data_IF_706262813879
#
_entry.id   IF_706262813879
#
_cell.length_a   1.000
_cell.length_b   1.000
_cell.length_c   1.000
_cell.angle_alpha   90.00
_cell.angle_beta   90.00
_cell.angle_gamma   90.00
#
_symmetry.space_group_name_H-M   'P 1'
#
loop_
_entity.id
_entity.type
_entity.pdbx_description
1 polymer ?
#
# COMPACT_ATOMS: atom_id res chain seq x y z
N UNK A 1 2.67 -30.44 -20.10
CA UNK A 1 2.57 -30.04 -18.50
C UNK A 1 1.62 -29.06 -18.31
N UNK A 2 0.59 -29.41 -17.09
CA UNK A 2 -0.35 -28.33 -16.93
C UNK A 2 0.38 -27.17 -16.16
N UNK A 3 -0.06 -25.98 -16.46
CA UNK A 3 -0.01 -24.58 -15.81
C UNK A 3 0.18 -24.61 -15.06
N UNK A 4 0.47 -24.84 -13.28
CA UNK A 4 -0.08 -24.61 -12.27
C UNK A 4 -0.73 -23.09 -12.52
N UNK A 5 -1.76 -22.88 -12.11
CA UNK A 5 -2.27 -21.75 -12.36
C UNK A 5 -2.31 -21.46 -10.52
N UNK A 6 -1.18 -20.83 -10.83
CA UNK A 6 -1.34 -20.05 -9.03
C UNK A 6 -2.42 -18.72 -9.10
N UNK A 7 -3.18 -18.95 -8.85
CA UNK A 7 -4.57 -18.00 -8.76
C UNK A 7 -4.72 -17.78 -7.46
N UNK A 8 -4.62 -16.17 -6.76
CA UNK A 8 -4.94 -16.02 -5.54
C UNK A 8 -6.31 -16.37 -4.71
N UNK A 9 -6.28 -16.79 -3.89
CA UNK A 9 -7.77 -16.70 -2.96
C UNK A 9 -8.62 -15.09 -3.08
N UNK A 10 -9.58 -15.82 -2.93
CA UNK A 10 -10.47 -14.21 -2.14
C UNK A 10 -9.61 -13.75 -0.81
N UNK A 11 -9.45 -14.74 -0.47
CA UNK A 11 -9.07 -14.38 1.54
C UNK A 11 -7.91 -14.02 1.46
N UNK A 12 -6.59 -14.35 0.15
CA UNK A 12 -5.10 -14.38 0.32
C UNK A 12 -5.76 -12.83 0.01
N UNK A 13 -6.15 -12.01 -1.37
CA UNK A 13 -6.73 -10.83 -1.83
C UNK A 13 -6.89 -9.75 -1.21
N UNK A 14 -7.94 -10.23 -0.64
CA UNK A 14 -9.18 -9.38 1.09
C UNK A 14 -7.55 -9.05 2.17
N UNK A 15 -6.60 -10.14 2.76
CA UNK A 15 -6.05 -9.55 3.78
C UNK A 15 -4.81 -9.05 2.90
N UNK A 16 -4.04 -9.39 1.78
CA UNK A 16 -3.01 -8.42 0.96
C UNK A 16 -3.45 -7.08 0.94
N UNK A 17 -4.38 -6.92 0.48
CA UNK A 17 -5.17 -5.64 0.12
C UNK A 17 -5.39 -4.47 1.83
N UNK A 18 -6.01 -5.58 2.65
CA UNK A 18 -5.87 -5.28 3.92
C UNK A 18 -4.47 -4.81 4.62
N UNK A 19 -3.65 -5.13 4.87
CA UNK A 19 -2.13 -5.30 5.30
C UNK A 19 -1.50 -3.76 4.18
N UNK A 20 -1.77 -3.91 3.07
CA UNK A 20 -1.10 -2.79 2.32
C UNK A 20 -1.82 -1.35 2.88
N UNK A 21 -3.32 -1.58 3.22
CA UNK A 21 -4.11 -0.32 3.54
C UNK A 21 -3.52 0.00 5.14
N UNK A 22 -2.92 -0.78 5.67
CA UNK A 22 -3.15 -0.59 7.16
C UNK A 22 -1.56 0.02 7.22
N UNK A 23 -0.89 -0.25 6.22
CA UNK A 23 0.59 0.43 6.32
C UNK A 23 1.33 1.03 7.60
N UNK A 24 1.88 2.58 7.17
CA UNK A 24 2.04 2.79 8.64
C UNK A 24 0.90 4.15 8.99
N UNK A 25 -0.32 3.71 8.76
CA UNK A 25 -1.38 4.94 8.99
C UNK A 25 -1.78 4.03 10.84
N UNK A 26 -1.69 3.05 11.05
CA UNK A 26 -2.63 2.37 12.39
C UNK A 26 -1.27 3.01 13.45
N UNK A 27 -0.50 2.88 13.02
CA UNK A 27 0.25 3.04 13.97
C UNK A 27 0.46 4.97 14.68
N UNK A 28 0.60 5.47 13.42
CA UNK A 28 0.83 7.17 13.56
C UNK A 28 -0.46 7.86 14.33
N UNK A 29 -1.80 6.53 13.83
CA UNK A 29 -2.92 7.76 13.68
C UNK A 29 -3.44 7.64 15.68
N UNK A 30 -2.72 6.73 16.70
CA UNK A 30 -3.57 7.31 17.81
C UNK A 30 -2.87 8.33 18.76
N UNK A 31 -1.49 8.69 17.68
CA UNK A 31 -1.20 9.89 18.37
C UNK A 31 -1.80 11.37 17.85
N UNK A 32 -2.07 10.97 16.51
CA UNK A 32 -2.69 12.27 15.72
C UNK A 32 -4.21 12.32 16.28
N UNK A 33 -4.54 11.40 17.04
CA UNK A 33 -6.29 11.51 17.11
C UNK A 33 -6.00 12.16 18.69
N UNK A 34 -5.32 12.12 19.31
CA UNK A 34 -5.31 11.98 20.99
C UNK A 34 -4.99 13.82 21.01
N UNK A 35 -4.35 14.34 19.70
CA UNK A 35 -4.45 15.51 19.29
C UNK A 35 -5.82 16.50 18.96
N UNK A 36 -6.61 15.31 18.65
CA UNK A 36 -7.84 16.02 18.39
C UNK A 36 -8.60 15.67 19.17
N UNK A 37 -8.93 14.57 19.86
CA UNK A 37 -10.04 14.74 21.06
C UNK A 37 -11.24 13.66 20.22
N UNK A 38 -12.10 13.69 20.93
CA UNK A 38 -13.25 12.76 20.62
C UNK A 38 -13.94 13.51 19.82
N UNK A 39 -13.90 14.42 18.83
CA UNK A 39 -14.43 14.71 17.56
C UNK A 39 -13.86 13.83 16.19
N UNK A 40 -12.35 13.42 16.66
CA UNK A 40 -12.21 12.50 15.47
C UNK A 40 -12.81 11.51 15.30
N UNK A 41 -14.13 10.92 16.09
CA UNK A 41 -15.09 9.98 15.59
C UNK A 41 -16.03 10.12 14.73
N UNK A 42 -16.08 11.14 14.59
CA UNK A 42 -17.07 12.29 13.32
C UNK A 42 -16.23 11.81 12.17
N UNK A 43 -14.65 12.14 11.71
CA UNK A 43 -13.52 12.27 11.36
C UNK A 43 -13.91 10.76 10.70
N UNK A 44 -13.52 9.76 11.99
CA UNK A 44 -14.02 8.40 11.34
C UNK A 44 -14.60 7.73 10.57
N UNK A 45 -16.15 8.20 10.65
CA UNK A 45 -17.66 7.87 10.11
C UNK A 45 -17.50 8.19 8.82
N UNK A 46 -17.22 9.48 8.69
CA UNK A 46 -16.95 10.19 7.23
C UNK A 46 -16.12 9.54 6.72
N UNK A 47 -14.42 9.20 7.20
CA UNK A 47 -13.54 8.32 6.12
C UNK A 47 -13.97 7.10 5.78
N UNK A 48 -15.11 6.29 7.21
CA UNK A 48 -15.36 4.92 6.47
C UNK A 48 -16.58 4.85 5.89
N UNK A 49 -17.82 5.74 5.95
CA UNK A 49 -18.34 5.76 4.32
C UNK A 49 -18.03 6.05 3.36
N UNK A 50 -16.91 7.47 3.44
CA UNK A 50 -16.46 7.39 1.58
C UNK A 50 -15.49 6.54 1.25
N UNK A 51 -14.76 5.71 2.07
CA UNK A 51 -13.61 4.54 1.53
C UNK A 51 -14.93 3.35 1.37
N UNK A 52 -15.93 2.94 1.86
CA UNK A 52 -16.99 2.47 1.57
C UNK A 52 -17.18 2.62 0.03
N UNK A 53 -17.52 3.77 -0.27
CA UNK A 53 -18.80 4.03 -1.08
C UNK A 53 -17.75 3.85 -2.55
N UNK A 54 -16.40 4.11 -2.35
CA UNK A 54 -15.66 3.89 -2.91
C UNK A 54 -14.91 2.96 -3.22
N UNK A 55 -14.91 1.98 -2.42
CA UNK A 55 -14.83 0.34 -2.57
C UNK A 55 -15.83 -0.02 -3.44
N UNK A 56 -17.16 0.24 -3.20
CA UNK A 56 -18.44 -0.41 -3.75
C UNK A 56 -18.41 0.07 -5.35
N UNK A 57 -17.75 1.53 -5.35
CA UNK A 57 -17.62 1.54 -7.02
C UNK A 57 -16.30 0.64 -7.92
N UNK A 58 -15.53 0.55 -7.01
CA UNK A 58 -14.73 -0.69 -7.83
C UNK A 58 -14.67 -1.85 -7.81
N UNK A 59 -15.58 -2.40 -6.72
CA UNK A 59 -16.39 -3.27 -7.22
C UNK A 59 -16.71 -3.75 -8.49
N UNK A 60 -17.82 -2.81 -8.09
CA UNK A 60 -18.63 -2.60 -9.40
C UNK A 60 -17.71 -2.42 -10.92
N UNK A 61 -16.81 -1.35 -11.30
CA UNK A 61 -15.67 -1.67 -12.42
C UNK A 61 -14.96 -2.77 -12.41
N UNK A 62 -14.93 -3.40 -11.00
CA UNK A 62 -14.03 -4.78 -11.59
C UNK A 62 -15.12 -5.36 -11.81
N UNK A 63 -15.95 -5.72 -11.63
CA UNK A 63 -17.48 -6.67 -12.28
C UNK A 63 -17.77 -6.60 -13.42
N UNK A 64 -17.90 -5.61 -13.86
CA UNK A 64 -18.67 -5.47 -15.26
C UNK A 64 -17.03 -4.58 -16.32
N UNK A 65 -15.95 -4.94 -15.94
CA UNK A 65 -14.74 -3.95 -17.17
C UNK A 65 -14.69 -5.63 -17.62
N UNK A 66 -13.96 -5.42 -18.96
CA UNK A 66 -13.90 -6.59 -19.96
C UNK A 66 -11.97 -6.18 -20.09
N UNK A 67 -11.77 -5.08 -19.61
CA UNK A 67 -10.07 -4.47 -19.84
C UNK A 67 -9.69 -4.57 -18.79
N UNK A 68 -8.36 -5.57 -19.40
CA UNK A 68 -7.38 -5.87 -18.52
C UNK A 68 -6.71 -4.74 -18.70
N UNK A 69 -5.90 -4.38 -17.04
CA UNK A 69 -5.13 -3.16 -16.89
C UNK A 69 -5.87 -2.20 -15.67
N UNK A 70 -6.43 -2.92 -14.58
CA UNK A 70 -7.32 -2.29 -13.57
C UNK A 70 -7.70 -1.23 -13.30
N UNK A 71 -7.33 -0.16 -12.75
CA UNK A 71 -7.74 1.37 -13.15
C UNK A 71 -7.45 1.89 -14.19
N UNK A 72 -6.73 2.16 -14.70
CA UNK A 72 -6.45 2.28 -16.15
C UNK A 72 -7.09 2.39 -17.07
N UNK A 73 -7.39 0.77 -16.94
CA UNK A 73 -8.06 -0.14 -17.73
C UNK A 73 -10.00 0.67 -17.58
N UNK A 74 -9.99 0.78 -16.54
CA UNK A 74 -12.02 1.50 -16.23
C UNK A 74 -11.60 2.78 -16.63
N UNK A 75 -10.51 3.32 -16.60
CA UNK A 75 -10.60 4.74 -17.15
C UNK A 75 -10.76 4.69 -18.86
N UNK A 76 -9.68 3.73 -19.43
CA UNK A 76 -9.97 3.57 -20.83
C UNK A 76 -11.48 3.54 -21.33
N UNK A 77 -12.28 2.95 -20.29
CA UNK A 77 -13.63 2.81 -21.00
C UNK A 77 -14.33 4.15 -21.67
N UNK A 78 -14.17 5.20 -20.75
CA UNK A 78 -15.11 6.76 -20.73
C UNK A 78 -14.16 7.44 -21.65
N UNK A 79 -12.84 7.68 -20.99
CA UNK A 79 -11.57 8.74 -21.82
C UNK A 79 -10.86 8.15 -22.64
N UNK A 80 -10.96 6.56 -22.95
CA UNK A 80 -9.71 6.15 -24.39
C UNK A 80 -8.33 5.93 -23.83
N UNK A 81 -7.79 5.79 -24.47
CA UNK A 81 -6.06 6.00 -24.29
C UNK A 81 -5.94 7.00 -23.37
N UNK A 82 -5.81 8.07 -23.60
CA UNK A 82 -5.93 9.10 -22.88
C UNK A 82 -6.27 9.37 -21.41
N UNK A 83 -7.04 8.80 -20.95
CA UNK A 83 -7.68 8.66 -19.53
C UNK A 83 -6.71 7.55 -18.36
N UNK A 84 -6.62 6.26 -20.06
CA UNK A 84 -5.36 4.94 -19.06
C UNK A 84 -4.20 5.79 -18.99
N UNK A 85 -3.79 6.31 -19.83
CA UNK A 85 -2.29 6.65 -19.28
C UNK A 85 -2.27 7.58 -17.99
N UNK A 86 -3.43 9.00 -17.98
CA UNK A 86 -3.56 9.85 -16.85
C UNK A 86 -3.33 8.96 -15.87
N UNK A 87 -4.17 8.14 -15.57
CA UNK A 87 -4.55 7.10 -14.28
C UNK A 87 -3.49 6.49 -14.12
N UNK A 88 -2.84 5.81 -14.56
CA UNK A 88 -1.47 4.72 -14.26
C UNK A 88 -0.23 6.05 -14.25
N UNK A 89 -0.53 7.24 -15.01
CA UNK A 89 0.84 7.79 -14.66
C UNK A 89 0.52 8.38 -12.57
N UNK A 90 -0.76 9.20 -12.84
CA UNK A 90 -1.25 9.67 -11.27
C UNK A 90 -0.84 8.58 -10.59
N UNK A 91 -1.05 7.26 -10.72
CA UNK A 91 -0.95 6.24 -9.66
C UNK A 91 0.55 6.07 -9.41
N UNK A 92 1.14 5.94 -10.36
CA UNK A 92 2.72 5.79 -10.37
C UNK A 92 3.24 7.00 -9.56
N UNK A 93 2.86 8.16 -9.67
CA UNK A 93 3.59 8.99 -9.21
C UNK A 93 3.16 8.81 -7.56
N UNK A 94 1.85 8.35 -7.25
CA UNK A 94 1.62 8.43 -6.05
C UNK A 94 2.23 7.15 -5.33
N UNK A 95 2.37 6.04 -5.99
CA UNK A 95 3.58 5.37 -5.20
C UNK A 95 4.64 5.68 -4.84
N UNK A 96 5.24 7.13 -5.53
CA UNK A 96 6.58 7.18 -5.12
C UNK A 96 6.58 7.90 -3.65
N UNK A 97 5.56 8.64 -3.61
CA UNK A 97 5.00 9.38 -2.51
C UNK A 97 4.76 8.71 -1.66
N UNK A 98 3.82 7.60 -1.75
CA UNK A 98 3.45 6.22 -0.91
C UNK A 98 4.40 5.74 0.02
N UNK A 99 5.69 5.23 -0.78
CA UNK A 99 6.60 4.20 -0.76
C UNK A 99 7.64 5.71 0.35
N UNK A 100 8.03 6.57 -0.44
CA UNK A 100 8.81 7.15 0.67
C UNK A 100 8.26 7.55 2.26
N UNK A 101 7.00 7.75 2.29
CA UNK A 101 6.32 8.04 3.06
C UNK A 101 6.69 7.17 4.33
N UNK A 102 5.95 5.63 3.78
CA UNK A 102 5.95 4.30 4.51
C UNK A 102 7.46 4.29 4.62
N UNK A 103 8.67 4.62 4.25
CA UNK A 103 9.92 4.05 4.35
C UNK A 103 10.78 5.18 5.56
N UNK A 104 10.15 6.83 5.28
CA UNK A 104 10.08 7.74 5.91
C UNK A 104 10.14 7.17 8.10
N UNK A 105 8.53 6.65 7.91
CA UNK A 105 7.64 6.39 9.09
C UNK A 105 8.51 5.22 9.65
N UNK A 106 9.02 3.79 9.03
CA UNK A 106 10.15 2.57 9.01
C UNK A 106 10.97 3.33 10.01
N UNK A 107 11.83 4.01 9.63
CA UNK A 107 12.49 4.72 10.24
C UNK A 107 12.69 5.55 11.16
N UNK A 108 11.99 6.65 10.87
CA UNK A 108 11.00 7.03 12.69
C UNK A 108 11.04 6.02 13.86
N UNK A 109 9.97 5.32 13.83
CA UNK A 109 9.90 4.14 14.40
C UNK A 109 10.94 3.63 14.94
N UNK A 110 11.83 3.19 13.86
CA UNK A 110 12.93 2.27 14.15
C UNK A 110 13.49 2.97 15.24
N UNK A 111 13.93 4.12 15.01
CA UNK A 111 14.72 5.48 15.90
C UNK A 111 14.20 5.23 17.38
N UNK A 112 12.87 5.76 17.71
CA UNK A 112 12.22 5.77 18.95
C UNK A 112 12.88 4.25 19.65
N UNK A 113 12.26 3.28 19.33
CA UNK A 113 12.56 1.55 19.61
C UNK A 113 13.81 1.78 20.19
N UNK A 114 15.00 2.27 19.60
CA UNK A 114 16.31 1.73 19.86
C UNK A 114 16.67 3.26 20.75
N UNK A 115 15.74 3.96 21.27
CA UNK A 115 15.82 5.39 22.29
C UNK A 115 17.03 6.05 21.52
N UNK A 116 17.15 6.42 19.87
CA UNK A 116 18.45 7.19 19.18
C UNK A 116 17.76 8.09 18.86
N UNK A 117 17.95 9.53 19.06
CA UNK A 117 17.53 10.87 18.38
C UNK A 117 18.22 10.82 17.00
N UNK A 118 17.44 10.46 15.83
CA UNK A 118 18.28 10.92 14.72
C UNK A 118 17.91 12.46 14.49
N UNK A 119 19.33 12.85 13.60
CA UNK A 119 18.81 14.21 12.87
C UNK A 119 18.22 13.59 11.61
N UNK A 120 17.54 14.99 11.33
CA UNK A 120 16.70 15.27 9.87
C UNK A 120 17.53 14.62 8.82
N UNK A 121 19.05 14.82 8.25
CA UNK A 121 19.74 14.09 7.66
C UNK A 121 20.01 13.04 7.81
N UNK A 122 20.22 12.31 9.11
CA UNK A 122 20.05 11.04 9.45
C UNK A 122 19.09 10.12 8.90
N UNK A 123 18.13 10.57 9.51
CA UNK A 123 16.67 10.04 8.64
C UNK A 123 16.74 9.89 7.27
N UNK A 124 16.63 11.36 6.44
CA UNK A 124 16.69 11.14 5.16
C UNK A 124 18.00 9.93 4.68
N UNK A 125 19.22 9.85 5.31
CA UNK A 125 20.09 9.02 4.68
C UNK A 125 19.61 7.41 4.97
N UNK A 126 18.61 7.54 6.62
CA UNK A 126 18.61 6.05 6.44
C UNK A 126 17.25 5.61 5.84
N UNK A 127 16.13 6.79 5.56
CA UNK A 127 14.83 6.06 4.73
C UNK A 127 15.88 5.77 3.18
N UNK A 128 16.51 6.77 2.78
CA UNK A 128 17.43 5.73 1.19
C UNK A 128 17.73 4.21 1.81
N UNK A 129 18.69 4.22 2.18
CA UNK A 129 19.11 3.17 2.51
C UNK A 129 17.94 1.94 2.96
N UNK A 130 16.84 2.13 3.44
CA UNK A 130 15.68 1.41 3.70
C UNK A 130 14.93 1.25 2.48
N UNK A 131 14.79 2.37 1.71
CA UNK A 131 14.21 1.73 -0.01
C UNK A 131 14.85 1.34 -0.95
N UNK A 132 16.40 0.89 -0.84
CA UNK A 132 17.19 0.78 -1.36
C UNK A 132 17.23 -0.89 -0.92
N UNK A 133 17.25 -1.14 0.03
CA UNK A 133 16.80 -2.33 1.06
C UNK A 133 15.57 -2.98 0.88
N UNK A 134 14.42 -2.53 0.59
CA UNK A 134 13.53 -2.99 -0.25
C UNK A 134 13.67 -3.50 -1.20
N UNK A 135 14.08 -2.71 -2.08
CA UNK A 135 14.17 -2.78 -4.04
C UNK A 135 14.92 -3.86 -4.00
N UNK A 136 15.75 -3.83 -3.42
CA UNK A 136 16.71 -5.40 -3.44
C UNK A 136 15.88 -6.58 -3.13
N UNK A 137 15.33 -6.45 -2.26
CA UNK A 137 13.92 -7.55 -1.67
C UNK A 137 13.06 -7.53 -2.76
N UNK A 138 12.56 -6.62 -3.36
CA UNK A 138 11.86 -6.57 -4.82
C UNK A 138 12.44 -7.90 -5.90
N UNK A 139 13.74 -7.41 -5.78
CA UNK A 139 14.29 -7.57 -6.80
C UNK A 139 14.18 -9.46 -7.15
N UNK A 140 14.48 -10.06 -5.46
CA UNK A 140 15.20 -11.06 -4.85
C UNK A 140 14.38 -11.88 -4.95
N UNK A 141 13.34 -12.28 -5.89
CA UNK A 141 12.15 -12.87 -5.94
C UNK A 141 12.56 -14.15 -6.23
N UNK A 142 12.93 -15.44 -5.18
CA UNK A 142 13.15 -17.15 -4.86
C UNK A 142 13.90 -17.09 -3.84
N UNK A 143 13.75 -17.14 -2.91
CA UNK A 143 13.62 -18.11 -1.38
C UNK A 143 13.38 -17.44 -0.23
N UNK A 144 12.20 -16.91 0.16
CA UNK A 144 11.70 -17.09 1.24
C UNK A 144 11.55 -18.30 2.11
N UNK A 145 11.81 -18.88 3.12
CA UNK A 145 11.21 -20.09 3.65
C UNK A 145 9.70 -20.00 3.71
N UNK A 146 9.51 -21.55 3.37
CA UNK A 146 8.23 -21.64 3.69
C UNK A 146 7.05 -21.46 4.69
N UNK A 147 7.65 -20.91 5.46
CA UNK A 147 6.98 -20.34 7.00
C UNK A 147 6.43 -19.01 6.56
N UNK A 148 7.35 -17.93 5.46
CA UNK A 148 7.02 -16.53 5.43
C UNK A 148 5.78 -16.09 4.01
N UNK A 149 5.75 -17.56 3.28
CA UNK A 149 4.77 -17.64 2.03
C UNK A 149 3.39 -17.47 2.74
N UNK A 150 3.37 -18.25 3.61
CA UNK A 150 1.71 -18.57 4.33
C UNK A 150 1.84 -17.14 4.82
N UNK A 151 2.72 -16.18 5.56
CA UNK A 151 2.66 -15.13 6.61
C UNK A 151 1.83 -13.79 5.62
N UNK A 152 0.75 -13.30 5.54
CA UNK A 152 0.14 -12.58 4.67
C UNK A 152 0.90 -11.14 4.72
N UNK A 153 2.22 -11.30 5.15
CA UNK A 153 2.97 -10.22 4.97
C UNK A 153 4.39 -10.36 4.23
N UNK A 154 4.22 -11.42 3.50
CA UNK A 154 5.39 -11.64 2.45
C UNK A 154 5.17 -10.60 1.67
N UNK A 155 4.01 -10.80 1.03
CA UNK A 155 3.44 -10.46 -0.52
C UNK A 155 3.50 -8.76 -0.66
N UNK A 156 2.89 -8.43 0.95
CA UNK A 156 3.26 -7.03 1.11
C UNK A 156 4.23 -6.36 1.23
N UNK A 157 5.34 -6.69 1.10
CA UNK A 157 6.78 -5.99 1.15
C UNK A 157 7.31 -6.48 -0.34
N UNK A 158 6.80 -7.02 -1.30
CA UNK A 158 7.02 -6.90 -2.34
C UNK A 158 6.09 -6.09 -3.09
N UNK A 159 5.12 -5.47 -2.45
CA UNK A 159 4.45 -4.50 -3.45
C UNK A 159 4.65 -2.59 -3.46
N UNK A 160 6.00 -2.64 -2.50
CA UNK A 160 6.33 -1.56 -2.04
C UNK A 160 7.52 -1.52 -3.82
#
# INVERSE_FOLDING_TARGET
MSSKNNKIGVLQLTILTMVNMMGSGIIMLPTKLAEIGTISIVSWLVTAVGSTALAYAFAQCGMFSKKSGGMGGYAEYSFGKAGNFMANYTYGVSLIIANTAIAISAVGYGSELLGTALSPISIAIWTIFTLWLATILNFGGLALPEILAHLPFGESLFLL
#
